data_IF_208817679543
#
_entry.id   IF_208817679543
#
_cell.length_a   1.000
_cell.length_b   1.000
_cell.length_c   1.000
_cell.angle_alpha   90.00
_cell.angle_beta   90.00
_cell.angle_gamma   90.00
#
_symmetry.space_group_name_H-M   'P 1'
#
loop_
_entity.id
_entity.type
_entity.pdbx_description
1 polymer ?
#
# COMPACT_ATOMS: atom_id res chain seq x y z
N UNK A 1 6.09 -16.00 -24.07
CA UNK A 1 5.75 -15.64 -22.50
C UNK A 1 5.28 -17.46 -22.46
N UNK A 2 4.62 -18.07 -22.41
CA UNK A 2 4.21 -19.25 -22.54
C UNK A 2 4.83 -20.18 -22.98
N UNK A 3 5.93 -20.57 -23.16
CA UNK A 3 6.56 -21.40 -23.89
C UNK A 3 7.79 -21.10 -22.64
N UNK A 4 8.21 -19.94 -22.36
CA UNK A 4 9.16 -19.70 -21.67
C UNK A 4 8.61 -20.17 -19.73
N UNK A 5 7.57 -19.99 -19.50
CA UNK A 5 6.90 -19.98 -18.41
C UNK A 5 6.97 -21.69 -17.77
N UNK A 6 6.20 -22.56 -19.22
CA UNK A 6 6.56 -23.88 -18.77
C UNK A 6 7.99 -24.69 -19.16
N UNK A 7 8.90 -23.98 -20.09
CA UNK A 7 10.17 -24.62 -19.35
C UNK A 7 10.90 -24.13 -18.24
N UNK A 8 10.46 -22.55 -17.56
CA UNK A 8 11.25 -21.88 -16.49
C UNK A 8 10.43 -22.76 -15.69
N UNK A 9 9.78 -23.42 -15.05
CA UNK A 9 8.70 -23.83 -13.91
C UNK A 9 8.65 -22.71 -13.10
N UNK A 10 8.27 -21.42 -13.95
CA UNK A 10 7.86 -19.89 -13.48
C UNK A 10 6.33 -19.91 -13.17
N UNK A 11 6.40 -19.26 -12.04
CA UNK A 11 4.88 -18.80 -11.74
C UNK A 11 3.76 -17.71 -11.86
N UNK A 12 5.03 -17.04 -12.22
CA UNK A 12 4.58 -15.83 -13.24
C UNK A 12 5.37 -14.99 -14.19
N UNK A 13 5.13 -14.59 -15.28
CA UNK A 13 5.62 -13.71 -16.05
C UNK A 13 5.14 -12.53 -16.50
N UNK A 14 5.57 -11.58 -16.07
CA UNK A 14 5.58 -9.95 -16.53
C UNK A 14 6.03 -9.50 -17.77
N UNK A 15 4.98 -9.03 -18.87
CA UNK A 15 5.54 -7.94 -19.94
C UNK A 15 6.55 -6.87 -19.57
N UNK A 16 7.24 -6.98 -19.76
CA UNK A 16 8.37 -5.70 -19.85
C UNK A 16 8.37 -4.38 -21.21
N UNK A 17 7.57 -3.33 -20.93
CA UNK A 17 7.86 -2.51 -22.42
C UNK A 17 9.15 -1.56 -22.30
N UNK A 18 10.26 -2.13 -22.68
CA UNK A 18 11.52 -1.87 -23.08
C UNK A 18 11.36 -0.24 -23.60
N UNK A 19 11.03 -0.15 -24.98
CA UNK A 19 10.82 0.67 -25.52
C UNK A 19 9.34 1.30 -25.23
N UNK A 20 9.23 2.64 -24.77
CA UNK A 20 7.90 2.86 -24.57
C UNK A 20 7.63 4.43 -25.60
N UNK A 21 6.39 4.53 -26.43
CA UNK A 21 6.24 5.69 -26.95
C UNK A 21 4.97 6.55 -26.46
N UNK A 22 4.93 6.79 -25.34
CA UNK A 22 3.82 7.55 -24.16
C UNK A 22 4.79 8.81 -24.46
N UNK A 23 3.94 9.68 -23.65
CA UNK A 23 4.67 10.99 -23.36
C UNK A 23 5.44 11.08 -21.95
N UNK A 24 6.31 11.99 -21.97
CA UNK A 24 7.36 11.61 -21.06
C UNK A 24 7.33 12.05 -19.88
N UNK A 25 6.33 13.12 -19.73
CA UNK A 25 6.03 13.87 -18.56
C UNK A 25 4.60 13.47 -17.64
N UNK A 26 3.55 12.58 -18.28
CA UNK A 26 2.64 12.57 -17.88
C UNK A 26 2.53 11.42 -17.24
N UNK A 27 3.42 10.41 -18.16
CA UNK A 27 3.12 8.63 -18.31
C UNK A 27 4.39 8.33 -17.98
N UNK A 28 5.33 8.54 -18.34
CA UNK A 28 6.48 7.58 -17.75
C UNK A 28 7.01 8.26 -15.94
N UNK A 29 7.19 9.36 -15.50
CA UNK A 29 7.07 9.38 -14.32
C UNK A 29 7.05 9.15 -13.59
N UNK A 30 5.81 9.19 -13.60
CA UNK A 30 4.74 8.38 -12.28
C UNK A 30 4.87 6.93 -12.49
N UNK A 31 4.73 6.36 -13.42
CA UNK A 31 4.77 4.89 -14.25
C UNK A 31 6.45 4.46 -13.15
N UNK A 32 7.52 5.40 -13.70
CA UNK A 32 8.91 4.87 -12.94
C UNK A 32 9.19 4.79 -11.25
N UNK A 33 8.28 5.81 -10.88
CA UNK A 33 8.24 6.16 -9.51
C UNK A 33 7.49 5.38 -8.77
N UNK A 34 6.01 4.84 -9.36
CA UNK A 34 5.50 3.21 -8.88
C UNK A 34 6.41 2.23 -9.14
N UNK A 35 6.87 2.10 -9.91
CA UNK A 35 8.12 0.82 -10.74
C UNK A 35 9.49 0.43 -9.61
N UNK A 36 10.06 1.62 -9.08
CA UNK A 36 10.66 2.11 -8.19
C UNK A 36 10.52 1.08 -6.63
N UNK A 37 9.24 2.08 -6.51
CA UNK A 37 8.78 1.82 -5.21
C UNK A 37 8.47 0.39 -4.72
N UNK A 38 7.64 -0.05 -5.77
CA UNK A 38 7.04 -1.34 -5.91
C UNK A 38 8.42 -2.67 -5.64
N UNK A 39 9.43 -2.14 -6.57
CA UNK A 39 10.70 -2.89 -6.46
C UNK A 39 11.47 -3.30 -5.42
N UNK A 40 11.16 -1.76 -4.21
CA UNK A 40 11.90 -1.78 -3.44
C UNK A 40 11.11 -2.12 -2.40
N UNK A 41 10.02 -2.31 -2.26
CA UNK A 41 9.06 -2.37 -1.07
C UNK A 41 9.01 -4.16 -1.02
N UNK A 42 8.43 -4.69 -2.24
CA UNK A 42 8.80 -5.99 -2.49
C UNK A 42 9.18 -6.86 -2.98
N UNK A 43 10.65 -6.19 -3.18
CA UNK A 43 11.84 -7.07 -3.26
C UNK A 43 12.04 -8.01 -5.10
N UNK A 44 11.15 -7.90 -5.28
CA UNK A 44 10.90 -8.39 -7.08
C UNK A 44 11.42 -7.85 -7.91
N UNK A 45 12.02 -8.22 -8.65
CA UNK A 45 13.40 -7.75 -9.50
C UNK A 45 12.27 -7.80 -11.11
N UNK A 46 11.11 -7.48 -11.41
CA UNK A 46 10.81 -7.04 -12.25
C UNK A 46 11.16 -5.32 -12.41
N UNK A 47 10.70 -4.64 -13.84
CA UNK A 47 10.77 -3.50 -14.40
C UNK A 47 9.41 -3.03 -14.98
N UNK A 48 8.75 -3.22 -15.36
CA UNK A 48 7.07 -2.97 -15.23
C UNK A 48 6.40 -3.93 -14.70
N UNK A 49 5.62 -3.57 -13.58
CA UNK A 49 4.54 -4.30 -12.57
C UNK A 49 3.21 -3.67 -13.46
N UNK A 50 3.15 -2.34 -14.01
CA UNK A 50 2.03 -1.73 -15.25
C UNK A 50 1.88 -2.29 -16.18
N UNK A 51 2.23 -3.32 -16.92
CA UNK A 51 2.51 -4.18 -18.17
C UNK A 51 0.81 -5.13 -18.15
N UNK A 52 0.36 -4.42 -18.86
CA UNK A 52 -1.04 -5.42 -18.83
C UNK A 52 -1.08 -6.43 -19.25
N UNK A 53 -0.06 -7.04 -19.94
CA UNK A 53 0.29 -8.56 -20.63
C UNK A 53 0.88 -9.63 -19.11
N UNK A 54 0.18 -10.13 -18.70
CA UNK A 54 0.52 -11.09 -17.79
C UNK A 54 0.68 -12.48 -18.28
N UNK A 55 1.48 -13.73 -17.40
CA UNK A 55 1.48 -15.14 -18.00
C UNK A 55 0.95 -15.56 -16.79
N UNK A 56 0.67 -16.46 -16.02
CA UNK A 56 0.63 -17.19 -14.90
C UNK A 56 -0.18 -18.65 -15.09
N UNK A 57 1.10 -19.34 -14.06
CA UNK A 57 0.08 -20.76 -13.51
C UNK A 57 -1.42 -20.49 -13.41
N UNK A 58 -2.40 -21.92 -13.40
CA UNK A 58 -3.56 -21.63 -12.98
C UNK A 58 -3.77 -21.65 -11.96
N UNK A 59 -2.65 -22.57 -10.62
CA UNK A 59 -3.33 -22.20 -9.53
C UNK A 59 -2.66 -20.94 -9.19
N UNK A 60 -1.51 -20.09 -9.64
CA UNK A 60 -1.86 -18.60 -8.87
C UNK A 60 -2.78 -17.83 -9.07
N UNK A 61 -3.63 -17.80 -10.39
CA UNK A 61 -4.77 -16.85 -10.48
C UNK A 61 -5.88 -17.44 -9.72
N UNK A 62 -5.96 -18.99 -9.42
CA UNK A 62 -7.32 -19.49 -8.72
C UNK A 62 -6.75 -19.19 -7.01
N UNK A 63 -5.87 -18.42 -6.35
CA UNK A 63 -5.60 -18.41 -5.53
C UNK A 63 -5.28 -17.26 -4.83
N UNK A 64 -5.41 -16.18 -5.80
CA UNK A 64 -5.33 -14.32 -5.88
C UNK A 64 -6.30 -13.94 -5.56
N UNK A 65 -7.33 -13.08 -4.57
CA UNK A 65 -7.98 -12.12 -5.35
C UNK A 65 -7.13 -11.00 -5.29
N UNK A 66 -8.41 -10.76 -6.73
CA UNK A 66 -8.06 -9.56 -7.76
C UNK A 66 -9.12 -8.46 -7.51
N UNK A 67 -9.63 -7.32 -7.10
CA UNK A 67 -10.85 -6.53 -7.27
C UNK A 67 -10.38 -5.05 -7.67
N UNK A 68 -11.17 -4.62 -8.74
CA UNK A 68 -10.92 -2.81 -9.04
C UNK A 68 -9.80 -2.70 -9.36
N UNK A 69 -8.65 -2.08 -9.57
CA UNK A 69 -6.81 -1.81 -9.66
C UNK A 69 -5.82 -2.18 -9.38
N UNK A 70 -6.58 -3.16 -8.81
CA UNK A 70 -5.18 -4.25 -8.21
C UNK A 70 -4.71 -4.95 -9.37
N UNK A 71 -4.90 -4.96 -10.46
CA UNK A 71 -4.09 -5.71 -11.29
C UNK A 71 -2.49 -4.86 -11.69
N UNK A 72 -2.10 -3.82 -11.14
CA UNK A 72 -0.93 -3.51 -10.98
C UNK A 72 0.00 -4.38 -9.84
N UNK A 73 -0.84 -4.66 -8.84
CA UNK A 73 -0.01 -5.63 -7.79
C UNK A 73 0.05 -7.04 -7.91
N UNK A 74 -0.87 -7.55 -9.11
CA UNK A 74 -0.39 -8.89 -8.96
C UNK A 74 0.47 -9.45 -9.01
N UNK A 75 2.10 -9.48 -9.25
CA UNK A 75 2.79 -9.89 -9.03
C UNK A 75 3.67 -9.74 -7.37
N UNK A 76 2.77 -8.81 -6.78
CA UNK A 76 3.32 -8.75 -5.17
C UNK A 76 2.18 -9.50 -4.59
N UNK A 77 0.87 -9.52 -4.54
CA UNK A 77 0.18 -10.59 -4.39
C UNK A 77 0.46 -11.80 -4.14
N UNK A 78 0.91 -12.61 -5.60
CA UNK A 78 1.22 -13.62 -6.06
C UNK A 78 2.62 -13.93 -5.38
N UNK A 79 3.17 -13.16 -4.81
CA UNK A 79 4.64 -13.31 -3.78
C UNK A 79 3.99 -13.50 -2.84
N UNK A 80 2.90 -13.03 -1.98
CA UNK A 80 2.89 -12.67 -0.78
C UNK A 80 2.14 -14.12 -0.48
N UNK A 81 1.43 -14.59 -1.70
CA UNK A 81 0.78 -16.02 -1.24
C UNK A 81 2.33 -17.34 -1.46
N UNK A 82 3.19 -17.20 -2.18
CA UNK A 82 4.20 -17.98 -1.44
C UNK A 82 4.79 -18.18 -3.13
N UNK A 83 4.36 -17.28 -4.33
CA UNK A 83 4.90 -17.95 -5.45
C UNK A 83 6.01 -16.62 -5.83
N UNK A 84 7.29 -17.45 -5.77
CA UNK A 84 8.07 -16.56 -5.82
C UNK A 84 8.91 -16.86 -7.02
N UNK A 85 8.39 -17.42 -8.06
CA UNK A 85 9.49 -17.93 -9.71
C UNK A 85 8.66 -16.89 -10.69
N UNK A 86 8.99 -15.17 -9.95
CA UNK A 86 8.30 -13.89 -11.05
C UNK A 86 9.45 -14.17 -12.12
N UNK A 87 9.26 -13.55 -13.30
CA UNK A 87 10.58 -13.65 -13.94
C UNK A 87 9.52 -12.12 -15.08
N UNK A 88 10.37 -11.58 -15.94
CA UNK A 88 9.56 -10.78 -17.44
C UNK A 88 10.70 -11.43 -18.43
N UNK A 89 9.65 -10.55 -19.80
CA UNK A 89 9.75 -10.83 -20.87
C UNK A 89 9.71 -9.59 -21.74
N UNK A 90 10.35 -9.15 -22.25
CA UNK A 90 10.49 -8.14 -23.12
C UNK A 90 9.16 -7.84 -24.46
N UNK A 91 8.39 -7.25 -24.30
CA UNK A 91 7.21 -7.30 -24.98
C UNK A 91 7.22 -6.05 -26.02
N UNK A 92 7.20 -6.14 -27.14
CA UNK A 92 6.61 -4.86 -28.32
C UNK A 92 5.37 -3.66 -27.61
N UNK A 93 5.51 -2.77 -27.63
CA UNK A 93 4.85 -1.71 -27.50
C UNK A 93 4.55 -0.87 -28.89
N UNK A 94 3.43 -0.82 -29.10
CA UNK A 94 2.59 -0.14 -30.44
C UNK A 94 1.88 0.98 -29.85
N UNK A 95 2.88 2.44 -30.50
CA UNK A 95 1.70 3.41 -30.20
C UNK A 95 0.17 2.92 -30.79
N UNK A 96 -0.64 4.12 -30.47
CA UNK A 96 -1.94 3.73 -30.03
C UNK A 96 -2.46 4.42 -31.63
N UNK A 97 -2.88 3.71 -33.07
CA UNK A 97 -2.80 4.48 -33.62
C UNK A 97 -4.72 4.78 -33.70
N UNK A 98 -5.77 4.83 -32.80
CA UNK A 98 -6.47 5.17 -32.92
C UNK A 98 -6.83 5.83 -31.49
N UNK A 99 -7.65 7.07 -31.21
CA UNK A 99 -8.52 7.88 -29.63
C UNK A 99 -7.97 7.90 -29.37
N UNK A 100 -8.10 9.23 -28.31
CA UNK A 100 -7.54 9.87 -27.32
C UNK A 100 -7.77 9.49 -25.88
N UNK A 101 -6.52 9.67 -24.89
CA UNK A 101 -6.76 9.20 -23.60
C UNK A 101 -7.62 9.87 -23.10
N UNK A 102 -8.08 9.20 -21.92
CA UNK A 102 -9.22 9.54 -21.79
C UNK A 102 -8.94 10.17 -19.84
N UNK A 103 -7.71 9.90 -19.89
CA UNK A 103 -7.22 10.29 -18.29
C UNK A 103 -6.55 10.82 -18.41
N UNK A 104 -7.00 12.63 -17.50
CA UNK A 104 -6.11 13.64 -17.95
C UNK A 104 -4.97 14.00 -16.36
N UNK A 105 -5.50 15.06 -15.33
CA UNK A 105 -4.66 14.57 -13.75
C UNK A 105 -4.71 14.09 -13.23
N UNK A 106 -6.31 13.25 -13.24
CA UNK A 106 -6.80 12.14 -12.09
C UNK A 106 -5.34 10.96 -11.79
N UNK A 107 -4.81 10.75 -13.46
CA UNK A 107 -3.54 9.84 -13.71
C UNK A 107 -2.59 9.54 -12.19
N UNK A 108 -2.25 11.09 -11.73
CA UNK A 108 -1.50 11.44 -11.13
C UNK A 108 -1.55 11.32 -9.90
N UNK A 109 -2.84 11.97 -9.09
CA UNK A 109 -3.32 11.42 -7.90
C UNK A 109 -3.38 10.00 -7.95
N UNK A 110 -4.02 8.98 -8.81
CA UNK A 110 -4.47 7.94 -8.62
C UNK A 110 -3.13 6.71 -8.42
N UNK A 111 -1.91 7.42 -9.08
CA UNK A 111 -0.28 6.95 -9.01
C UNK A 111 -0.24 6.99 -7.87
N UNK A 112 -0.25 8.33 -7.25
CA UNK A 112 0.35 8.79 -5.84
C UNK A 112 -0.36 8.01 -5.11
N UNK A 113 -2.05 7.87 -5.26
CA UNK A 113 -2.42 6.54 -3.76
C UNK A 113 -1.92 5.11 -4.34
N UNK A 114 -1.86 4.50 -5.53
CA UNK A 114 -1.78 3.54 -5.63
C UNK A 114 0.01 2.66 -4.67
N UNK A 115 1.29 3.94 -4.81
CA UNK A 115 2.04 4.11 -4.70
C UNK A 115 1.86 4.25 -2.93
N UNK A 116 1.36 4.60 -2.00
CA UNK A 116 0.92 4.88 -0.72
C UNK A 116 0.19 3.52 -0.45
N UNK A 117 -0.74 3.00 -0.68
CA UNK A 117 -1.31 1.88 -0.96
C UNK A 117 -0.51 0.02 -1.20
N UNK A 118 -0.16 0.54 -1.72
CA UNK A 118 1.21 -0.72 -1.79
C UNK A 118 2.15 -0.66 -0.72
N UNK A 119 2.85 0.68 -0.68
CA UNK A 119 3.60 0.64 1.04
C UNK A 119 3.10 0.55 2.14
N UNK A 120 1.63 0.64 2.63
CA UNK A 120 1.29 0.35 3.12
C UNK A 120 0.47 -0.93 3.81
N UNK A 121 0.12 -1.52 2.77
CA UNK A 121 -0.04 -2.87 2.16
C UNK A 121 0.90 -4.07 2.35
N UNK A 122 2.04 -3.65 1.76
CA UNK A 122 3.36 -4.56 2.32
C UNK A 122 3.75 -4.44 3.63
N UNK A 123 3.88 -3.48 4.39
CA UNK A 123 4.43 -3.24 5.86
C UNK A 123 3.40 -3.60 6.71
N UNK A 124 2.30 -2.84 6.82
CA UNK A 124 1.10 -2.96 7.34
C UNK A 124 -0.08 -3.84 7.49
N UNK A 125 -0.43 -4.42 5.89
CA UNK A 125 -1.40 -4.88 5.41
C UNK A 125 -2.16 -6.04 6.60
N UNK A 126 -0.92 -6.38 7.22
CA UNK A 126 -1.32 -7.63 7.97
C UNK A 126 -1.70 -7.55 9.43
N UNK A 127 -1.10 -6.30 9.77
CA UNK A 127 -1.18 -5.34 11.23
C UNK A 127 -1.41 -4.09 10.93
N UNK A 128 -2.75 -3.94 10.69
CA UNK A 128 -2.80 -2.30 10.77
C UNK A 128 -2.66 -1.57 12.26
N UNK A 129 -3.22 -2.58 13.08
CA UNK A 129 -2.73 -1.70 14.55
C UNK A 129 -1.66 -1.48 15.16
N UNK A 130 -0.47 -2.30 14.51
CA UNK A 130 1.15 -1.41 14.97
C UNK A 130 1.25 -0.20 14.15
N UNK A 131 0.20 0.07 13.12
CA UNK A 131 0.60 1.84 12.39
C UNK A 131 -0.17 2.75 12.96
N UNK A 132 -1.19 2.20 13.10
CA UNK A 132 -1.96 3.60 13.34
C UNK A 132 -2.14 3.55 15.01
N UNK A 133 -2.22 2.71 15.52
CA UNK A 133 -2.30 2.35 16.83
C UNK A 133 -0.95 3.13 17.75
N UNK A 134 0.20 2.94 17.04
CA UNK A 134 1.69 3.32 17.64
C UNK A 134 1.61 5.16 17.51
N UNK A 135 1.15 5.24 16.21
CA UNK A 135 1.18 6.55 15.81
C UNK A 135 -0.04 7.11 16.90
N UNK A 136 -0.91 6.93 17.18
CA UNK A 136 -2.03 7.18 18.12
C UNK A 136 -1.88 7.06 19.21
N UNK A 137 -0.83 5.94 19.69
CA UNK A 137 -0.85 6.51 21.46
C UNK A 137 0.05 7.36 21.46
N UNK A 138 1.41 7.59 20.58
CA UNK A 138 2.58 8.52 20.56
C UNK A 138 1.50 10.03 20.48
N UNK A 139 0.84 10.81 20.03
CA UNK A 139 -0.53 11.64 19.74
C UNK A 139 -0.81 11.82 20.87
N UNK A 140 -1.65 10.75 21.38
CA UNK A 140 -2.14 11.23 22.69
C UNK A 140 -1.70 11.62 23.70
N UNK A 141 -0.17 10.56 23.45
CA UNK A 141 0.71 10.79 25.25
C UNK A 141 1.29 12.36 24.81
N UNK A 142 1.70 12.64 24.00
CA UNK A 142 2.26 14.24 23.78
C UNK A 142 1.28 15.31 23.94
N UNK A 143 0.06 14.88 23.59
CA UNK A 143 -1.22 15.85 24.19
C UNK A 143 -1.69 15.69 25.47
N UNK A 144 -1.75 14.89 26.31
CA UNK A 144 -1.71 14.98 27.51
C UNK A 144 0.05 15.59 28.66
N UNK A 145 0.56 15.07 27.65
CA UNK A 145 1.56 16.03 28.62
C UNK A 145 1.82 17.19 27.86
N UNK A 146 1.26 18.07 27.26
CA UNK A 146 1.01 19.71 26.71
C UNK A 146 0.06 19.87 27.65
N UNK A 147 -0.90 19.33 27.53
CA UNK A 147 -2.43 20.21 28.50
C UNK A 147 -1.97 19.95 30.07
N UNK A 148 -0.96 18.73 30.65
CA UNK A 148 -0.64 18.46 31.72
C UNK A 148 0.49 19.88 31.96
N UNK A 149 0.86 20.10 31.39
CA UNK A 149 2.43 21.74 31.24
C UNK A 149 1.73 22.49 31.31
N UNK A 150 0.41 22.83 30.69
CA UNK A 150 -0.50 24.41 30.53
C UNK A 150 -1.22 24.11 31.66
N UNK A 151 -1.65 23.28 32.38
CA UNK A 151 -2.90 23.29 33.48
C UNK A 151 -1.59 23.55 34.69
N UNK A 152 -0.39 22.70 34.73
CA UNK A 152 0.68 23.01 35.77
C UNK A 152 0.78 24.53 35.50
N UNK A 153 1.28 24.89 34.91
CA UNK A 153 1.73 26.05 34.71
C UNK A 153 0.76 27.30 34.91
N UNK A 154 -0.48 26.81 34.77
CA UNK A 154 -1.67 28.15 35.09
C UNK A 154 -2.10 27.96 36.71
N UNK A 155 -1.93 26.96 37.64
CA UNK A 155 -2.19 26.32 38.37
C UNK A 155 -0.60 26.79 39.64
N UNK A 156 0.53 26.77 39.37
CA UNK A 156 1.45 26.61 40.44
C UNK A 156 2.24 28.38 39.92
N UNK A 157 2.47 28.53 38.82
CA UNK A 157 3.37 29.60 38.14
C UNK A 157 2.74 30.98 38.14
N UNK A 158 1.71 30.98 37.16
CA UNK A 158 0.44 31.97 36.50
C UNK A 158 -0.57 31.76 36.81
N UNK A 159 -1.05 32.19 38.19
CA UNK A 159 -2.62 32.07 39.05
C UNK A 159 -3.27 33.10 37.98
N UNK A 160 -2.66 34.76 38.04
CA UNK A 160 -3.70 35.52 37.68
C UNK A 160 -2.78 35.86 36.09
N UNK A 161 -3.86 35.32 34.92
CA UNK A 161 -3.57 35.84 33.74
C UNK A 161 -4.58 34.65 33.01
N UNK A 162 -4.24 34.87 31.13
CA UNK A 162 -5.23 34.62 30.11
C UNK A 162 -5.68 33.45 30.80
N UNK A 163 -6.98 32.91 30.24
CA UNK A 163 -7.40 31.77 30.52
C UNK A 163 -7.07 30.69 29.79
N UNK A 164 -6.87 29.55 29.84
CA UNK A 164 -6.45 28.33 29.40
C UNK A 164 -6.75 28.35 28.06
N UNK A 165 -8.43 28.43 27.98
CA UNK A 165 -9.17 28.62 26.94
C UNK A 165 -9.16 29.48 25.73
N UNK A 166 -8.20 30.59 26.41
CA UNK A 166 -8.09 31.89 25.39
C UNK A 166 -6.01 31.87 25.04
N UNK A 167 -6.08 30.14 24.93
CA UNK A 167 -4.17 29.84 24.72
C UNK A 167 -4.47 28.61 23.52
N UNK A 168 -3.64 29.52 22.34
CA UNK A 168 -3.36 28.57 20.92
C UNK A 168 -3.35 27.29 20.94
N UNK A 169 -2.10 26.82 22.29
CA UNK A 169 -1.18 25.57 22.53
C UNK A 169 -2.61 24.70 23.29
N UNK A 170 -3.79 25.18 23.56
CA UNK A 170 -4.32 24.48 24.36
C UNK A 170 -5.34 23.59 23.19
N UNK A 171 -5.68 24.36 22.08
CA UNK A 171 -6.39 23.51 21.04
C UNK A 171 -5.93 22.95 20.73
N UNK A 172 -4.57 23.40 20.18
CA UNK A 172 -3.32 22.22 19.61
C UNK A 172 -3.47 20.81 20.32
N UNK A 173 -2.97 21.07 21.70
CA UNK A 173 -3.04 20.12 22.70
C UNK A 173 -4.28 18.99 22.22
N UNK A 174 -5.43 19.69 22.56
CA UNK A 174 -6.71 18.86 22.47
C UNK A 174 -6.82 18.40 20.61
N UNK A 175 -6.58 18.91 20.00
CA UNK A 175 -7.25 17.96 18.56
C UNK A 175 -5.82 17.19 18.61
N UNK A 176 -4.79 17.30 18.91
CA UNK A 176 -3.72 16.20 19.04
C UNK A 176 -4.08 14.84 19.54
N UNK A 177 -4.72 15.01 21.02
CA UNK A 177 -5.94 13.93 21.52
C UNK A 177 -7.03 13.39 20.66
N UNK A 178 -7.45 13.94 20.54
CA UNK A 178 -8.37 13.53 19.48
C UNK A 178 -8.29 12.73 18.41
N UNK A 179 -6.90 13.62 17.70
CA UNK A 179 -6.39 12.84 16.41
C UNK A 179 -6.22 11.12 16.86
N UNK A 180 -5.18 11.43 18.09
CA UNK A 180 -4.36 10.27 18.43
C UNK A 180 -5.65 9.40 18.71
N UNK A 181 -6.81 9.60 19.51
CA UNK A 181 -7.53 8.65 19.82
C UNK A 181 -8.70 8.30 18.41
N UNK A 182 -8.45 9.16 17.23
CA UNK A 182 -9.16 8.52 16.00
C UNK A 182 -8.18 7.41 15.11
N UNK A 183 -6.64 7.70 15.34
CA UNK A 183 -6.23 7.22 14.60
C UNK A 183 -5.93 5.78 15.28
N UNK A 184 -6.05 5.61 16.79
CA UNK A 184 -6.24 4.17 17.60
C UNK A 184 -7.17 3.45 17.16
N UNK A 185 -8.38 4.11 17.25
CA UNK A 185 -9.60 3.66 16.52
C UNK A 185 -9.35 2.86 15.51
N UNK A 186 -8.79 3.60 14.50
CA UNK A 186 -9.07 3.21 13.11
C UNK A 186 -8.00 1.93 13.02
N UNK A 187 -6.82 1.68 13.55
CA UNK A 187 -5.78 0.92 14.22
C UNK A 187 -6.95 -0.37 13.95
N UNK A 188 -7.88 -0.25 15.40
CA UNK A 188 -8.48 -1.53 16.01
C UNK A 188 -9.55 -2.01 15.25
N UNK A 189 -10.32 -1.12 14.24
CA UNK A 189 -11.34 -1.50 13.56
C UNK A 189 -10.70 -2.01 12.21
N UNK A 190 -9.17 -1.55 11.64
CA UNK A 190 -8.40 -2.26 10.60
C UNK A 190 -8.12 -3.65 11.11
N UNK A 191 -7.81 -4.30 12.47
CA UNK A 191 -7.68 -5.30 12.73
C UNK A 191 -9.05 -6.42 12.79
N UNK A 192 -10.05 -5.59 13.14
CA UNK A 192 -11.06 -6.20 13.47
C UNK A 192 -11.55 -6.94 12.08
N UNK A 193 -11.74 -6.08 10.89
CA UNK A 193 -11.48 -6.33 9.98
C UNK A 193 -10.75 -7.48 8.91
N UNK A 194 -9.65 -7.28 9.25
CA UNK A 194 -8.84 -8.77 8.62
C UNK A 194 -8.84 -9.80 9.60
N UNK A 195 -9.44 -9.75 10.69
CA UNK A 195 -9.49 -10.85 11.38
C UNK A 195 -10.82 -11.43 11.19
N UNK A 196 -11.64 -10.84 10.85
CA UNK A 196 -13.01 -10.97 10.54
C UNK A 196 -13.18 -11.76 9.04
N UNK A 197 -12.24 -11.03 8.17
CA UNK A 197 -11.84 -11.68 6.51
C UNK A 197 -11.27 -12.82 6.39
N UNK A 198 -10.73 -13.16 7.42
CA UNK A 198 -9.66 -14.43 7.55
C UNK A 198 -10.24 -16.01 7.94
N UNK A 199 -11.81 -16.00 7.68
CA UNK A 199 -12.25 -17.08 7.01
C UNK A 199 -11.89 -17.65 5.72
N UNK A 200 -10.97 -16.91 5.03
CA UNK A 200 -10.17 -17.53 3.62
C UNK A 200 -8.99 -18.75 4.57
N UNK A 201 -9.18 -20.15 3.56
CA UNK A 201 -8.10 -20.78 4.36
C UNK A 201 -6.58 -20.44 3.81
N UNK A 202 -5.83 -20.08 4.77
CA UNK A 202 -4.70 -18.95 4.62
C UNK A 202 -3.23 -20.67 4.32
N UNK A 203 -3.86 -21.34 3.42
CA UNK A 203 -2.43 -22.58 3.54
C UNK A 203 -2.81 -23.00 2.39
N UNK A 204 -2.18 -23.51 1.45
CA UNK A 204 -2.19 -24.48 0.12
C UNK A 204 -2.04 -25.73 0.49
N UNK A 205 -2.66 -26.74 -0.10
CA UNK A 205 -2.26 -27.99 0.12
C UNK A 205 -1.25 -28.02 -1.31
N UNK A 206 0.02 -28.66 -0.67
CA UNK A 206 1.11 -29.03 -2.00
C UNK A 206 0.70 -30.53 -2.27
N UNK A 207 0.71 -31.24 -1.21
CA UNK A 207 0.30 -32.63 -1.18
C UNK A 207 -0.57 -33.25 -0.89
N UNK A 208 -0.94 -34.37 -0.83
CA UNK A 208 -2.32 -35.07 0.13
C UNK A 208 -1.11 -36.27 -0.10
N UNK A 209 -0.78 -36.95 1.46
CA UNK A 209 -0.72 -38.33 1.19
C UNK A 209 -1.99 -38.84 2.18
N UNK A 210 -2.08 -39.64 1.18
CA UNK A 210 -3.21 -40.94 1.65
C UNK A 210 -2.74 -42.12 2.34
N UNK A 211 -2.92 -42.24 3.43
CA UNK A 211 -2.51 -43.43 4.51
C UNK A 211 -3.55 -44.67 3.88
#
# INVERSE_FOLDING_TARGET
MINKIKKGNLDLISGWKKKRYDSLIIKKIPSKLFNFVARYTSGIKIHDFNCGIKVYRSDVIKSIDIYGDMHRFIPIIAMNEGYNKIDEHIVKHQARKFGKTKFGNERFMRGFLDIVTLWFMNKFGKRPMHFFGSIGTIMFLIGLIFIGYIGYEKLFIKTSGRLITERPEFFIALTTIIIGIQFFIAGFLGEIVLNSSSNKKRYHITEKTFD
#
